data_IF_534330767353
#
_entry.id   IF_534330767353
#
_cell.length_a   1.000
_cell.length_b   1.000
_cell.length_c   1.000
_cell.angle_alpha   90.00
_cell.angle_beta   90.00
_cell.angle_gamma   90.00
#
_symmetry.space_group_name_H-M   'P 1'
#
loop_
_entity.id
_entity.type
_entity.pdbx_description
1 polymer ?
#
# COMPACT_ATOMS: atom_id res chain seq x y z
N UNK A 1 6.50 22.08 -7.54
CA UNK A 1 5.68 20.88 -6.81
C UNK A 1 6.53 19.97 -5.57
N UNK A 2 5.34 20.20 -4.83
CA UNK A 2 6.00 19.78 -3.20
C UNK A 2 5.96 17.59 -3.35
N UNK A 3 7.06 17.58 -2.73
CA UNK A 3 7.09 16.06 -2.39
C UNK A 3 6.13 15.02 -2.86
N UNK A 4 5.03 15.15 -1.41
CA UNK A 4 3.66 14.73 -1.61
C UNK A 4 3.31 14.78 -3.05
N UNK A 5 3.17 15.32 -4.29
CA UNK A 5 2.77 15.77 -5.05
C UNK A 5 3.32 14.68 -6.23
N UNK A 6 5.11 14.63 -6.01
CA UNK A 6 5.41 13.93 -6.71
C UNK A 6 5.22 12.52 -6.27
N UNK A 7 5.38 11.92 -4.86
CA UNK A 7 4.79 10.80 -4.61
C UNK A 7 3.19 9.99 -5.25
N UNK A 8 2.45 11.31 -5.33
CA UNK A 8 1.29 10.04 -6.06
C UNK A 8 0.97 10.30 -7.60
N UNK A 9 2.30 11.44 -8.13
CA UNK A 9 2.34 10.56 -9.79
C UNK A 9 3.20 9.71 -9.81
N UNK A 10 3.93 9.35 -9.07
CA UNK A 10 4.86 7.89 -9.23
C UNK A 10 3.93 6.90 -8.38
N UNK A 11 3.80 5.37 -9.20
CA UNK A 11 3.06 4.52 -8.28
C UNK A 11 3.97 3.21 -8.58
N UNK A 12 4.71 2.66 -7.69
CA UNK A 12 6.02 1.77 -7.86
C UNK A 12 5.42 0.46 -7.76
N UNK A 13 5.22 -0.76 -8.45
CA UNK A 13 4.63 -1.82 -8.64
C UNK A 13 6.28 -2.54 -8.24
N UNK A 14 6.26 -3.59 -7.31
CA UNK A 14 7.20 -4.84 -7.67
C UNK A 14 6.44 -5.96 -8.09
N UNK A 15 7.37 -6.69 -9.24
CA UNK A 15 6.93 -8.15 -9.54
C UNK A 15 8.52 -8.47 -8.51
N UNK A 16 7.95 -9.57 -7.74
CA UNK A 16 9.20 -10.40 -7.05
C UNK A 16 8.97 -11.30 -7.07
N UNK A 17 8.48 -12.03 -8.44
CA UNK A 17 8.26 -13.51 -8.56
C UNK A 17 7.09 -13.57 -9.52
N UNK A 18 6.51 -14.49 -10.01
CA UNK A 18 5.52 -15.25 -10.53
C UNK A 18 4.49 -14.78 -9.79
N UNK A 19 3.38 -13.69 -9.83
CA UNK A 19 2.24 -13.25 -9.07
C UNK A 19 2.55 -13.62 -7.75
N UNK A 20 3.83 -12.86 -7.54
CA UNK A 20 4.27 -12.38 -6.31
C UNK A 20 4.22 -10.43 -6.92
N UNK A 21 3.21 -9.60 -6.75
CA UNK A 21 3.35 -8.63 -6.71
C UNK A 21 2.97 -7.68 -5.58
N UNK A 22 4.01 -6.67 -5.30
CA UNK A 22 3.37 -5.39 -4.23
C UNK A 22 3.30 -4.25 -4.75
N UNK A 23 2.41 -3.54 -4.84
CA UNK A 23 1.76 -2.42 -5.78
C UNK A 23 1.71 -1.09 -4.23
N UNK A 24 0.97 -0.41 -5.42
CA UNK A 24 0.59 0.89 -4.13
C UNK A 24 -0.66 0.71 -3.45
N UNK A 25 -1.86 -0.12 -4.01
CA UNK A 25 -3.15 -0.82 -3.14
C UNK A 25 -3.20 -1.59 -2.18
N UNK A 26 -1.83 -2.74 -2.32
CA UNK A 26 -1.28 -3.30 -1.09
C UNK A 26 -1.12 -2.75 0.02
N UNK A 27 0.29 -1.49 -0.29
CA UNK A 27 0.86 -1.04 0.70
C UNK A 27 -0.30 -0.02 1.35
N UNK A 28 -1.05 0.54 0.83
CA UNK A 28 -2.03 1.31 1.13
C UNK A 28 -3.17 0.46 2.05
N UNK A 29 -3.40 -0.62 2.12
CA UNK A 29 -3.90 -1.14 3.14
C UNK A 29 -3.28 -2.30 4.32
N UNK A 30 -1.70 -2.14 3.42
CA UNK A 30 -1.41 -2.42 5.18
C UNK A 30 -1.23 -1.22 6.30
N UNK A 31 -0.92 0.13 5.57
CA UNK A 31 -1.10 1.04 6.25
C UNK A 31 -2.26 1.45 6.89
N UNK A 32 -3.34 1.06 6.01
CA UNK A 32 -4.59 1.17 6.52
C UNK A 32 -4.61 0.57 8.31
N UNK A 33 -4.32 -0.76 7.62
CA UNK A 33 -4.22 -1.78 9.12
C UNK A 33 -3.91 -1.47 9.69
N UNK A 34 -2.33 -0.49 9.84
CA UNK A 34 -1.59 -0.46 10.99
C UNK A 34 -2.30 0.92 11.75
N UNK A 35 -2.70 1.56 10.98
CA UNK A 35 -3.50 2.95 11.52
C UNK A 35 -4.83 2.39 12.35
N UNK A 36 -5.42 1.82 11.45
CA UNK A 36 -6.47 2.27 12.37
C UNK A 36 -6.93 0.68 13.32
N UNK A 37 -6.17 -0.71 13.13
CA UNK A 37 -6.10 -1.56 13.61
C UNK A 37 -7.29 -2.66 13.03
N UNK A 38 -7.74 -2.52 12.00
CA UNK A 38 -9.00 -3.13 11.52
C UNK A 38 -9.15 -3.29 9.91
N UNK A 39 -9.18 -4.44 9.53
CA UNK A 39 -9.35 -4.94 8.08
C UNK A 39 -10.36 -3.94 7.07
N UNK A 40 -11.78 -3.89 8.25
CA UNK A 40 -13.04 -3.20 7.82
C UNK A 40 -12.37 -2.01 7.20
N UNK A 41 -11.80 -1.41 8.49
CA UNK A 41 -11.75 0.54 8.07
C UNK A 41 -10.77 0.48 7.27
N UNK A 42 -9.94 -0.13 7.25
CA UNK A 42 -8.56 -0.14 5.91
C UNK A 42 -9.51 -0.19 4.83
N UNK A 43 -10.06 -1.44 4.68
CA UNK A 43 -10.92 -1.02 3.52
C UNK A 43 -11.34 -0.02 3.35
N UNK A 44 -12.50 0.38 4.12
CA UNK A 44 -13.57 1.38 4.16
C UNK A 44 -12.95 2.88 3.68
N UNK A 45 -11.76 2.83 3.95
CA UNK A 45 -10.75 4.06 3.55
C UNK A 45 -9.84 4.24 1.99
N UNK A 46 -9.82 2.83 1.21
CA UNK A 46 -10.30 2.43 0.35
C UNK A 46 -11.18 2.23 -0.80
N UNK A 47 -12.42 2.50 -0.29
CA UNK A 47 -13.50 2.60 -0.81
C UNK A 47 -13.91 0.91 -1.26
N UNK A 48 -13.27 0.05 -0.53
CA UNK A 48 -13.33 -1.34 -1.06
C UNK A 48 -14.00 -2.01 -0.17
N UNK A 49 -15.01 -3.17 -0.97
CA UNK A 49 -15.85 -4.16 -0.44
C UNK A 49 -14.96 -4.61 1.21
N UNK A 50 -15.60 -5.13 2.05
CA UNK A 50 -15.11 -6.36 3.23
C UNK A 50 -14.47 -7.07 2.53
N UNK A 51 -15.40 -7.78 1.47
CA UNK A 51 -14.89 -8.98 0.85
C UNK A 51 -13.96 -8.69 0.21
N UNK A 52 -14.03 -8.16 -0.40
CA UNK A 52 -12.32 -7.53 -1.14
C UNK A 52 -11.30 -7.47 -0.53
N UNK A 53 -11.52 -6.74 0.78
CA UNK A 53 -9.88 -6.22 1.68
C UNK A 53 -9.57 -7.51 2.27
N UNK A 54 -10.44 -8.19 2.97
CA UNK A 54 -10.18 -9.66 3.07
C UNK A 54 -9.56 -10.49 2.41
N UNK A 55 -9.65 -10.38 1.04
CA UNK A 55 -9.33 -11.29 -0.15
C UNK A 55 -7.63 -10.66 -0.27
N UNK A 56 -7.60 -9.80 -0.13
CA UNK A 56 -6.34 -9.02 -0.36
C UNK A 56 -5.49 -8.88 0.80
N UNK A 57 -5.99 -9.47 1.95
CA UNK A 57 -5.43 -9.77 2.84
C UNK A 57 -4.71 -11.27 2.87
N UNK A 58 -5.20 -11.90 2.58
CA UNK A 58 -5.16 -13.73 1.84
C UNK A 58 -4.12 -13.15 0.88
N UNK A 59 -4.02 -12.47 -0.24
CA UNK A 59 -2.93 -12.63 -0.78
C UNK A 59 -1.65 -11.87 -0.20
N UNK A 60 -1.56 -10.81 0.40
CA UNK A 60 -0.61 -10.33 1.22
C UNK A 60 -0.03 -11.52 2.13
N UNK A 61 -0.83 -12.05 3.09
CA UNK A 61 0.32 -13.28 3.75
C UNK A 61 -0.06 -14.31 3.31
N UNK A 62 0.50 -14.63 1.49
CA UNK A 62 0.59 -15.53 0.62
C UNK A 62 2.01 -15.25 0.13
N UNK A 63 2.13 -13.85 0.67
CA UNK A 63 3.10 -13.22 -0.73
C UNK A 63 4.77 -13.67 -0.43
N UNK A 64 4.97 -13.55 0.91
CA UNK A 64 6.14 -13.55 1.49
C UNK A 64 5.99 -15.29 2.35
N UNK A 65 7.54 -15.40 3.00
CA UNK A 65 7.83 -16.31 3.57
C UNK A 65 7.65 -16.39 5.13
N UNK A 66 6.59 -15.47 5.50
CA UNK A 66 5.72 -15.27 6.41
C UNK A 66 4.24 -14.41 6.45
N UNK A 67 3.47 -14.55 7.17
CA UNK A 67 2.31 -13.67 7.31
C UNK A 67 2.84 -12.11 7.37
N UNK A 68 1.69 -11.35 6.77
CA UNK A 68 2.20 -9.98 7.25
C UNK A 68 0.59 -8.82 7.92
N UNK A 69 0.05 -9.88 8.06
CA UNK A 69 -0.84 -9.63 8.53
C UNK A 69 -1.74 -10.45 9.64
N UNK A 70 -1.67 -9.87 10.71
CA UNK A 70 -2.60 -10.96 12.14
C UNK A 70 -4.09 -10.05 12.37
N UNK A 71 -4.68 -10.86 12.56
CA UNK A 71 -6.05 -10.77 12.73
C UNK A 71 -6.55 -11.67 14.14
N UNK A 72 -7.46 -10.97 14.66
CA UNK A 72 -7.69 -11.46 16.14
C UNK A 72 -9.47 -11.38 16.18
N UNK A 73 -9.46 -12.87 16.65
CA UNK A 73 -11.07 -12.94 16.11
C UNK A 73 -11.92 -12.19 16.99
N UNK A 74 -13.33 -11.90 16.79
CA UNK A 74 -14.05 -11.03 16.89
C UNK A 74 -14.50 -11.10 18.73
N UNK A 75 -14.47 -10.11 19.38
CA UNK A 75 -15.19 -10.14 20.87
C UNK A 75 -16.24 -9.37 21.11
N UNK A 76 -16.70 -8.98 21.98
CA UNK A 76 -17.62 -7.87 22.59
C UNK A 76 -17.23 -6.68 21.70
N UNK A 77 -16.07 -5.63 21.35
CA UNK A 77 -15.68 -5.18 20.16
C UNK A 77 -15.38 -5.30 19.00
N UNK A 78 -15.80 -6.57 18.42
CA UNK A 78 -15.44 -6.97 17.17
C UNK A 78 -13.77 -7.26 17.19
N UNK A 79 -13.81 -7.94 15.87
CA UNK A 79 -12.06 -8.20 15.80
C UNK A 79 -11.31 -7.34 14.98
N UNK A 80 -9.76 -7.77 16.08
CA UNK A 80 -9.16 -6.65 14.97
C UNK A 80 -7.83 -6.93 14.42
N UNK A 81 -6.77 -6.20 13.96
CA UNK A 81 -5.80 -6.82 13.20
C UNK A 81 -4.74 -5.98 13.20
N UNK A 82 -3.62 -6.28 13.52
CA UNK A 82 -2.33 -5.69 13.45
C UNK A 82 -1.45 -6.30 12.23
N UNK A 83 -0.53 -5.54 11.94
CA UNK A 83 0.73 -5.93 11.44
C UNK A 83 1.85 -6.76 11.73
N UNK A 84 2.34 -7.85 11.41
CA UNK A 84 3.08 -8.57 12.08
C UNK A 84 4.91 -8.18 11.82
N UNK A 85 5.43 -8.35 12.32
CA UNK A 85 6.51 -8.10 12.56
C UNK A 85 7.01 -8.05 10.86
N UNK A 86 7.26 -8.78 10.19
CA UNK A 86 7.10 -9.15 8.45
C UNK A 86 6.79 -8.33 7.97
N UNK A 87 4.81 -7.81 8.89
CA UNK A 87 4.12 -6.53 7.59
C UNK A 87 5.29 -5.42 7.94
N UNK A 88 5.16 -5.19 8.46
CA UNK A 88 5.79 -3.91 9.33
C UNK A 88 7.17 -3.84 8.55
N UNK A 89 7.91 -4.61 8.33
CA UNK A 89 9.39 -4.28 7.30
C UNK A 89 8.80 -4.24 6.22
N UNK A 90 8.08 -5.17 5.75
CA UNK A 90 7.75 -5.08 4.62
C UNK A 90 7.21 -3.40 3.89
N UNK A 91 6.32 -2.94 4.81
CA UNK A 91 5.53 -1.41 4.57
C UNK A 91 6.36 -0.64 4.94
N UNK A 92 7.86 -0.28 5.56
CA UNK A 92 8.76 0.43 5.89
C UNK A 92 9.40 0.25 4.28
N UNK A 93 10.06 -0.92 4.14
CA UNK A 93 11.03 -0.62 2.70
C UNK A 93 10.20 -0.92 1.60
N UNK A 94 8.79 -0.98 1.37
CA UNK A 94 8.35 -0.06 0.09
C UNK A 94 8.18 1.23 0.58
N UNK A 95 7.79 1.51 1.61
CA UNK A 95 7.49 3.27 1.17
C UNK A 95 9.23 4.13 1.51
N UNK A 96 10.13 3.39 0.92
CA UNK A 96 11.22 3.89 1.77
C UNK A 96 11.81 3.57 -0.29
N UNK A 97 11.40 2.73 -0.64
CA UNK A 97 11.97 2.11 -1.79
C UNK A 97 11.51 3.16 -3.04
N UNK A 98 9.67 3.70 -2.31
CA UNK A 98 8.73 4.72 -3.21
C UNK A 98 9.41 5.84 -3.34
N UNK A 99 9.76 6.29 -2.10
CA UNK A 99 10.80 7.71 -1.74
C UNK A 99 12.05 7.90 -2.70
N UNK A 100 12.62 6.79 -2.57
CA UNK A 100 13.78 6.94 -3.18
C UNK A 100 13.47 7.11 -4.56
N UNK A 101 12.84 6.28 -5.25
CA UNK A 101 12.48 6.57 -6.66
C UNK A 101 11.92 7.73 -6.83
N UNK A 102 11.05 8.37 -6.41
CA UNK A 102 10.46 9.79 -6.79
C UNK A 102 11.72 10.98 -6.49
N UNK A 103 12.68 10.36 -5.89
CA UNK A 103 13.55 11.94 -5.11
C UNK A 103 14.63 11.35 -6.89
N UNK A 104 14.89 10.17 -7.58
CA UNK A 104 15.38 9.80 -8.12
C UNK A 104 14.95 10.01 -9.73
N UNK A 105 13.68 10.24 -9.54
CA UNK A 105 13.01 11.30 -10.73
C UNK A 105 12.69 12.28 -11.01
N UNK A 106 12.50 12.93 -9.45
CA UNK A 106 12.30 14.33 -9.22
C UNK A 106 12.08 15.33 -10.19
N UNK A 107 13.30 15.30 -11.32
CA UNK A 107 13.66 16.51 -12.30
C UNK A 107 12.91 16.38 -13.23
N UNK A 108 12.89 14.71 -13.84
CA UNK A 108 12.41 14.68 -15.28
C UNK A 108 10.42 14.55 -14.84
N UNK A 109 10.29 13.75 -13.84
CA UNK A 109 9.03 14.03 -13.36
C UNK A 109 7.93 15.70 -13.82
N UNK A 110 8.96 16.23 -12.69
CA UNK A 110 8.46 17.81 -13.04
C UNK A 110 8.25 18.16 -14.55
N UNK A 111 9.46 18.04 -15.65
CA UNK A 111 9.51 18.28 -16.51
C UNK A 111 8.05 17.75 -17.55
N UNK A 112 7.64 16.12 -17.11
CA UNK A 112 6.73 15.86 -18.08
C UNK A 112 5.78 16.16 -17.34
N UNK A 113 5.33 16.62 -15.66
CA UNK A 113 3.82 17.07 -16.06
C UNK A 113 3.67 18.36 -15.80
N UNK A 114 4.84 19.29 -16.06
CA UNK A 114 4.63 20.90 -16.18
C UNK A 114 4.23 20.88 -17.85
N UNK A 115 4.64 20.02 -18.47
CA UNK A 115 4.41 19.92 -20.47
C UNK A 115 3.16 19.14 -20.77
N UNK A 116 2.41 18.37 -19.82
CA UNK A 116 1.18 17.82 -20.10
C UNK A 116 0.51 18.43 -21.05
N UNK A 117 -0.12 17.98 -21.54
CA UNK A 117 -1.82 18.47 -22.24
C UNK A 117 -2.94 19.03 -21.10
N UNK A 118 -3.12 20.34 -21.45
CA UNK A 118 -4.22 20.68 -20.42
C UNK A 118 -5.59 19.83 -20.86
N UNK A 119 -5.81 19.26 -21.83
CA UNK A 119 -6.93 18.55 -21.91
C UNK A 119 -6.99 17.04 -21.26
N UNK A 120 -5.50 16.65 -21.35
CA UNK A 120 -5.93 15.31 -20.38
C UNK A 120 -5.91 15.53 -19.05
N UNK A 121 -6.79 16.06 -18.57
CA UNK A 121 -7.13 16.36 -17.19
C UNK A 121 -8.23 15.54 -16.88
#
# INVERSE_FOLDING_TARGET
MKAKELRELMRLRLRLGPGIDLGPGKADLLEGILETGSISAAGRRMRMSYKRAWQLVDELNGLFDAPLVAASPGGSGGGGASLTKRGRDVLARYRRMHAACVAAIAVDLRFLHAHRSSSAG
#
